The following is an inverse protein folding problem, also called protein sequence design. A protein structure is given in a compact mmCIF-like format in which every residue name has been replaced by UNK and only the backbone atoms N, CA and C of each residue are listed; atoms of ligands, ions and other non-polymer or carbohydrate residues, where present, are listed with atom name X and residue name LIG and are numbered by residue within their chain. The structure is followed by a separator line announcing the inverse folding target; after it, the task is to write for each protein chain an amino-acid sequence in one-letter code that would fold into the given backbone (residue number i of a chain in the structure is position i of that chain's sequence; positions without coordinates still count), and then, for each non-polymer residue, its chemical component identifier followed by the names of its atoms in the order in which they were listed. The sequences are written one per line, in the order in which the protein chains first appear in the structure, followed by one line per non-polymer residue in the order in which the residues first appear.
data_IF_769858039105
#
_entry.id   IF_769858039105
#
_cell.length_a   1.000
_cell.length_b   1.000
_cell.length_c   1.000
_cell.angle_alpha   90.00
_cell.angle_beta   90.00
_cell.angle_gamma   90.00
#
_symmetry.space_group_name_H-M   'P 1'
#
loop_
_entity.id
_entity.type
_entity.pdbx_description
1 polymer ?
#
# COMPACT_ATOMS: atom_id res chain seq x y z
N UNK A 1 22.64 13.42 -7.68
CA UNK A 1 21.11 13.44 -7.20
C UNK A 1 20.24 13.04 -8.61
N UNK A 2 19.40 12.15 -9.00
CA UNK A 2 18.29 12.04 -9.68
C UNK A 2 17.16 13.12 -9.70
N UNK A 3 16.59 13.61 -10.42
CA UNK A 3 15.53 14.72 -10.67
C UNK A 3 14.06 14.25 -9.62
N UNK A 4 13.59 13.35 -9.73
CA UNK A 4 12.41 12.79 -9.29
C UNK A 4 12.08 11.44 -9.10
N UNK A 5 11.43 11.53 -7.88
CA UNK A 5 11.09 9.76 -7.84
C UNK A 5 9.28 9.95 -7.20
N UNK A 6 8.36 8.90 -7.70
CA UNK A 6 7.13 8.80 -7.57
C UNK A 6 7.21 7.56 -6.53
N UNK A 7 6.43 7.77 -5.15
CA UNK A 7 6.42 6.71 -3.91
C UNK A 7 4.90 6.29 -4.44
N UNK A 8 4.47 5.75 -4.93
CA UNK A 8 2.88 5.65 -4.66
C UNK A 8 2.31 4.43 -4.21
N UNK A 9 1.40 4.24 -2.88
CA UNK A 9 0.62 3.54 -2.58
C UNK A 9 -0.12 2.06 -3.20
N UNK A 10 -0.26 1.11 -2.95
CA UNK A 10 -1.17 0.30 -4.29
C UNK A 10 -2.46 0.24 -3.45
N UNK A 11 -2.86 -0.05 -2.48
CA UNK A 11 -4.04 -0.47 -1.79
C UNK A 11 -5.20 0.40 -1.55
N UNK A 12 -5.81 0.73 -2.98
CA UNK A 12 -6.96 1.97 -2.45
C UNK A 12 -6.04 3.27 -3.31
N UNK A 13 -5.40 3.37 -3.81
CA UNK A 13 -4.44 4.15 -4.52
C UNK A 13 -4.08 3.55 -6.03
N UNK A 14 -3.37 2.68 -6.50
CA UNK A 14 -2.92 1.53 -7.82
C UNK A 14 -4.70 0.52 -7.72
N UNK A 15 -4.68 0.09 -6.99
CA UNK A 15 -5.80 -0.50 -6.84
C UNK A 15 -7.61 -0.24 -6.40
N UNK A 16 -8.21 -0.53 -7.36
CA UNK A 16 -9.17 0.24 -6.91
C UNK A 16 -10.25 0.08 -5.41
N UNK A 17 -9.34 -1.30 -4.94
CA UNK A 17 -10.04 -1.79 -3.78
C UNK A 17 -8.71 -1.90 -3.12
N UNK A 18 -9.02 -1.46 -1.71
CA UNK A 18 -7.87 -2.33 -0.84
C UNK A 18 -8.19 -3.73 -0.72
N UNK A 19 -7.04 -4.37 -0.95
CA UNK A 19 -7.15 -5.85 -1.30
C UNK A 19 -7.07 -6.83 0.06
N UNK A 20 -5.99 -5.96 1.45
CA UNK A 20 -6.03 -6.95 2.35
C UNK A 20 -8.06 -7.16 3.01
N UNK A 21 -8.44 -5.80 3.24
CA UNK A 21 -9.61 -5.91 3.50
C UNK A 21 -10.55 -6.96 2.22
N UNK A 22 -10.74 -6.39 1.29
CA UNK A 22 -11.00 -7.45 0.24
C UNK A 22 -10.91 -9.23 0.43
N UNK A 23 -9.57 -9.63 0.37
CA UNK A 23 -9.30 -10.85 0.82
C UNK A 23 -10.28 -11.29 2.37
N UNK A 24 -9.71 -10.70 3.61
CA UNK A 24 -10.01 -10.86 4.17
C UNK A 24 -12.21 -10.43 4.75
N UNK A 25 -12.10 -10.02 4.13
CA UNK A 25 -13.49 -10.46 3.52
C UNK A 25 -14.81 -11.34 2.71
N UNK A 26 -13.71 -11.66 1.70
CA UNK A 26 -13.80 -13.00 0.42
C UNK A 26 -14.09 -14.17 1.82
N UNK A 27 -12.82 -13.90 2.85
CA UNK A 27 -12.95 -15.59 3.42
C UNK A 27 -13.19 -15.50 4.46
N UNK A 28 -14.39 -14.07 4.98
CA UNK A 28 -15.02 -14.46 6.06
C UNK A 28 -14.50 -14.18 7.52
N UNK A 29 -12.95 -14.08 7.28
CA UNK A 29 -12.31 -13.73 8.66
C UNK A 29 -12.75 -13.02 9.45
N UNK A 30 -13.77 -13.27 10.62
CA UNK A 30 -14.38 -12.60 11.17
C UNK A 30 -13.95 -11.45 12.10
N UNK A 31 -12.80 -12.60 12.30
CA UNK A 31 -11.40 -12.20 13.65
C UNK A 31 -11.19 -10.65 13.10
N UNK A 32 -11.03 -10.75 12.17
CA UNK A 32 -10.45 -9.09 11.10
C UNK A 32 -11.24 -8.52 11.78
N UNK A 33 -12.68 -8.44 11.84
CA UNK A 33 -13.54 -7.66 12.56
C UNK A 33 -13.06 -6.18 13.03
N UNK A 34 -12.25 -7.13 13.88
CA UNK A 34 -11.80 -5.89 15.57
C UNK A 34 -11.28 -4.58 14.71
N UNK A 35 -10.28 -4.56 12.92
CA UNK A 35 -9.58 -4.00 12.80
C UNK A 35 -10.34 -2.84 12.38
N UNK A 36 -11.69 -2.38 11.77
CA UNK A 36 -12.61 -1.57 11.34
C UNK A 36 -12.75 -0.46 12.91
N UNK A 37 -12.86 -0.84 13.87
CA UNK A 37 -12.88 -0.04 15.43
C UNK A 37 -11.42 0.50 15.73
N UNK A 38 -10.31 -0.45 15.45
CA UNK A 38 -9.45 -0.13 15.67
C UNK A 38 -8.45 1.19 14.41
N UNK A 39 -9.35 1.02 13.26
CA UNK A 39 -9.03 1.64 12.06
C UNK A 39 -9.46 3.60 12.72
N UNK A 40 -10.87 3.56 13.24
CA UNK A 40 -11.95 4.50 13.66
C UNK A 40 -11.30 5.22 14.73
N UNK A 41 -10.94 4.47 15.87
CA UNK A 41 -10.04 5.09 17.72
C UNK A 41 -8.93 5.51 16.71
N UNK A 42 -7.96 5.06 15.69
CA UNK A 42 -6.68 5.21 15.80
C UNK A 42 -5.72 4.58 16.44
N UNK A 43 -6.04 3.49 16.61
CA UNK A 43 -5.21 2.41 17.43
C UNK A 43 -4.89 1.34 16.64
N UNK A 44 -5.05 1.66 15.50
CA UNK A 44 -4.79 0.38 14.09
C UNK A 44 -2.69 0.61 14.09
N UNK A 45 -2.77 -0.97 14.55
CA UNK A 45 -1.12 -1.28 13.90
C UNK A 45 -1.45 -2.65 12.85
N UNK A 46 -0.98 -1.86 11.85
CA UNK A 46 -0.34 -3.31 10.32
C UNK A 46 0.16 -4.43 10.94
N UNK A 47 1.22 -4.21 11.91
CA UNK A 47 1.96 -5.16 12.78
C UNK A 47 1.25 -6.38 13.58
N UNK A 48 0.22 -5.81 13.70
CA UNK A 48 -1.07 -6.55 14.66
C UNK A 48 -2.00 -7.39 13.83
N UNK A 49 -2.09 -6.36 12.94
CA UNK A 49 -3.46 -6.89 11.55
C UNK A 49 -2.61 -7.84 11.26
N UNK A 50 -0.79 -8.34 10.75
CA UNK A 50 -0.24 -8.81 9.73
C UNK A 50 0.06 -10.22 11.01
N UNK A 51 0.30 -10.04 12.12
CA UNK A 51 0.35 -10.96 12.88
C UNK A 51 -0.84 -12.12 12.97
N UNK A 52 -1.77 -11.36 13.44
CA UNK A 52 -3.86 -12.55 13.67
C UNK A 52 -3.63 -12.86 11.86
N UNK A 53 -3.66 -11.98 10.90
CA UNK A 53 -3.62 -12.49 9.83
C UNK A 53 -3.03 -14.07 9.14
N UNK A 54 -1.67 -14.08 9.56
CA UNK A 54 -0.47 -15.19 9.56
C UNK A 54 -0.99 -16.61 10.47
N UNK A 55 -1.95 -16.08 11.38
CA UNK A 55 -2.06 -17.35 12.62
C UNK A 55 -3.49 -17.55 12.27
N UNK A 56 -4.65 -17.26 11.49
CA UNK A 56 -6.38 -17.50 11.37
C UNK A 56 -5.83 -18.18 9.54
N UNK A 57 -5.54 -17.40 8.77
CA UNK A 57 -5.14 -17.58 7.76
C UNK A 57 -5.55 -19.18 7.56
N UNK A 58 -6.18 -19.79 6.64
CA UNK A 58 -6.25 -21.25 5.95
C UNK A 58 -7.33 -21.57 5.12
N UNK A 59 -6.57 -21.00 3.73
CA UNK A 59 -7.05 -21.02 2.73
C UNK A 59 -5.97 -21.92 1.75
N UNK A 60 -6.71 -22.44 0.66
CA UNK A 60 -5.68 -22.85 -0.63
C UNK A 60 -5.22 -22.00 -1.59
N UNK A 61 -3.71 -22.10 -2.14
CA UNK A 61 -3.35 -20.53 -3.05
C UNK A 61 -4.09 -20.91 -3.81
N UNK A 62 -4.99 -21.57 -4.37
CA UNK A 62 -5.77 -21.33 -5.70
C UNK A 62 -6.63 -20.35 -5.62
N UNK A 63 -7.84 -20.70 -4.51
CA UNK A 63 -8.96 -19.99 -3.95
C UNK A 63 -7.92 -18.42 -3.52
N UNK A 64 -7.34 -18.09 -3.14
CA UNK A 64 -6.30 -16.60 -2.77
C UNK A 64 -5.68 -15.94 -4.21
N UNK A 65 -5.61 -17.09 -5.19
CA UNK A 65 -5.03 -16.67 -6.31
C UNK A 65 -6.06 -16.24 -7.25
N UNK A 66 -7.67 -16.91 -6.94
CA UNK A 66 -8.74 -16.65 -7.73
C UNK A 66 -9.25 -15.19 -7.49
N UNK A 67 -9.42 -14.95 -5.95
CA UNK A 67 -9.93 -13.39 -5.76
C UNK A 67 -8.36 -12.39 -6.32
N UNK A 68 -7.21 -12.88 -6.11
CA UNK A 68 -6.78 -11.18 -6.86
C UNK A 68 -6.76 -11.30 -8.44
N UNK A 69 -7.05 -12.52 -8.68
CA UNK A 69 -7.76 -12.29 -10.21
C UNK A 69 -8.63 -11.69 -10.85
N UNK A 70 -9.52 -11.30 -9.99
CA UNK A 70 -10.87 -10.27 -10.08
C UNK A 70 -10.61 -9.25 -9.66
N UNK A 71 -9.18 -9.01 -9.20
CA UNK A 71 -9.07 -7.23 -8.42
C UNK A 71 -8.54 -6.11 -9.44
N UNK A 72 -8.91 -5.09 -9.60
CA UNK A 72 -8.53 -4.26 -11.23
C UNK A 72 -7.60 -3.06 -10.76
N UNK A 73 -6.88 -2.77 -11.02
CA UNK A 73 -6.15 -1.47 -11.08
C UNK A 73 -6.92 -0.19 -11.30
N UNK A 74 -6.64 1.10 -11.53
CA UNK A 74 -6.62 1.83 -12.03
C UNK A 74 -6.09 1.82 -13.57
N UNK A 75 -6.77 1.83 -14.70
CA UNK A 75 -5.94 1.69 -15.31
C UNK A 75 -4.96 3.08 -16.50
N UNK A 76 -5.31 4.44 -15.36
CA UNK A 76 -4.61 5.54 -15.44
C UNK A 76 -3.00 5.33 -15.58
N UNK A 77 -3.03 4.34 -13.97
CA UNK A 77 -1.58 4.08 -13.48
C UNK A 77 -0.59 3.80 -15.27
N UNK A 78 -1.30 2.59 -15.68
CA UNK A 78 -0.80 2.04 -16.71
C UNK A 78 0.73 3.34 -17.52
N UNK A 79 -0.21 4.27 -18.22
CA UNK A 79 0.62 5.30 -19.13
C UNK A 79 1.38 5.93 -18.22
N UNK A 80 0.73 6.49 -16.84
CA UNK A 80 1.36 7.32 -15.97
C UNK A 80 3.04 6.64 -15.53
N UNK A 81 2.94 5.38 -15.38
CA UNK A 81 3.90 4.66 -14.98
C UNK A 81 4.90 4.16 -15.72
N UNK A 82 4.75 4.41 -16.66
CA UNK A 82 5.70 4.73 -18.30
C UNK A 82 6.15 5.79 -18.41
N UNK A 83 5.65 6.91 -18.44
CA UNK A 83 6.54 8.03 -18.37
C UNK A 83 7.21 8.99 -16.97
N UNK A 84 7.36 8.15 -15.80
CA UNK A 84 7.34 8.32 -14.68
C UNK A 84 8.43 7.07 -14.28
N UNK A 85 9.51 7.84 -13.19
CA UNK A 85 10.44 6.72 -12.65
C UNK A 85 9.49 6.28 -11.17
N UNK A 86 9.38 5.32 -11.05
CA UNK A 86 8.37 5.00 -10.29
C UNK A 86 8.95 3.52 -8.61
N UNK A 87 8.25 3.94 -7.67
CA UNK A 87 8.33 3.05 -6.16
C UNK A 87 7.00 2.76 -6.12
N UNK A 88 6.63 1.17 -5.83
CA UNK A 88 5.39 0.96 -4.98
C UNK A 88 5.77 0.61 -3.54
N UNK A 89 5.28 1.35 -2.64
CA UNK A 89 5.33 1.19 -1.33
C UNK A 89 3.90 0.98 -0.76
N UNK A 90 4.03 -0.14 -0.08
CA UNK A 90 2.51 -0.76 0.25
C UNK A 90 2.65 -1.79 1.83
N UNK A 91 1.75 -1.30 2.62
CA UNK A 91 1.65 -2.33 3.38
C UNK A 91 0.92 -3.17 3.50
N UNK A 92 0.43 -3.72 1.84
CA UNK A 92 0.08 -5.10 1.63
C UNK A 92 1.18 -6.59 1.45
N UNK A 93 1.34 -7.27 0.65
CA UNK A 93 2.19 -7.96 0.56
C UNK A 93 2.58 -7.88 -1.26
N UNK A 94 4.06 -8.17 -1.37
CA UNK A 94 4.54 -8.12 -2.51
C UNK A 94 3.60 -9.40 -3.24
N UNK A 95 3.44 -10.50 -2.85
CA UNK A 95 3.05 -11.27 -3.76
C UNK A 95 1.65 -10.76 -4.24
N UNK A 96 0.78 -10.32 -3.52
CA UNK A 96 -0.80 -9.49 -4.19
C UNK A 96 -0.27 -8.78 -5.37
N UNK A 97 0.80 -7.72 -5.02
CA UNK A 97 1.38 -6.98 -6.17
C UNK A 97 1.50 -7.06 -7.33
N UNK A 98 2.47 -8.29 -7.31
CA UNK A 98 3.48 -8.49 -8.44
C UNK A 98 1.96 -9.43 -9.32
N UNK A 99 1.39 -10.28 -8.55
CA UNK A 99 0.49 -11.03 -8.96
C UNK A 99 -1.10 -10.18 -10.00
N UNK A 100 -1.07 -9.22 -9.23
CA UNK A 100 -2.48 -8.54 -9.95
C UNK A 100 -2.09 -7.10 -10.30
N UNK A 101 -0.74 -6.81 -10.36
CA UNK A 101 0.23 -6.42 -11.50
C UNK A 101 1.13 -7.01 -12.90
N UNK A 102 0.93 -8.26 -12.89
CA UNK A 102 1.58 -8.98 -13.76
C UNK A 102 0.73 -8.94 -14.84
N UNK A 103 -0.63 -9.21 -14.65
CA UNK A 103 -2.03 -8.64 -15.72
C UNK A 103 -1.76 -7.57 -16.58
N UNK A 104 -0.85 -6.49 -16.23
CA UNK A 104 -0.93 -5.38 -17.01
C UNK A 104 0.20 -5.32 -17.55
N UNK A 105 1.24 -6.43 -17.10
CA UNK A 105 2.60 -6.05 -17.51
C UNK A 105 3.38 -5.25 -16.31
N UNK A 106 3.14 -4.95 -15.53
CA UNK A 106 3.86 -4.15 -14.47
C UNK A 106 4.75 -4.91 -13.70
N UNK A 107 4.88 -5.51 -13.52
CA UNK A 107 5.02 -6.60 -12.21
C UNK A 107 6.94 -6.37 -11.70
N UNK A 108 7.53 -5.36 -13.26
CA UNK A 108 9.13 -4.85 -13.55
C UNK A 108 8.94 -3.70 -12.12
N UNK A 109 8.00 -3.07 -12.12
CA UNK A 109 8.07 -2.04 -10.67
C UNK A 109 8.55 -2.38 -9.73
N UNK A 110 9.67 -1.97 -9.11
CA UNK A 110 10.37 -2.18 -7.97
C UNK A 110 9.32 -1.83 -6.84
N UNK A 111 9.05 -3.34 -6.01
CA UNK A 111 8.20 -2.82 -5.27
C UNK A 111 8.72 -3.01 -3.49
N UNK A 112 8.33 -2.30 -2.73
CA UNK A 112 8.41 -2.64 -1.27
C UNK A 112 6.85 -2.71 -0.75
N UNK A 113 7.52 -4.07 -0.04
CA UNK A 113 5.69 -4.89 0.72
C UNK A 113 6.09 -5.62 1.88
N UNK A 114 5.35 -6.25 2.71
CA UNK A 114 5.28 -7.59 3.09
C UNK A 114 5.64 -8.97 2.46
N UNK A 115 6.43 -9.96 2.60
CA UNK A 115 6.41 -11.03 1.91
C UNK A 115 5.44 -12.18 2.82
N UNK A 116 4.73 -12.68 1.54
CA UNK A 116 3.88 -13.90 1.95
C UNK A 116 4.40 -14.86 1.20
N UNK A 117 4.32 -16.43 2.63
CA UNK A 117 4.86 -17.51 1.22
C UNK A 117 4.09 -18.20 2.11
N UNK A 118 3.36 -18.98 0.89
CA UNK A 118 2.56 -20.17 0.94
C UNK A 118 3.37 -21.41 1.55
N UNK A 119 2.48 -22.14 2.63
CA UNK A 119 3.26 -23.45 3.48
C UNK A 119 2.80 -24.50 3.39
N UNK A 120 2.90 -25.74 3.68
CA UNK A 120 1.57 -26.91 3.75
C UNK A 120 0.74 -26.55 4.64
N UNK A 121 -0.64 -27.23 4.24
CA UNK A 121 -1.60 -27.54 4.68
C UNK A 121 -2.64 -26.16 5.10
N UNK A 122 -2.25 -25.45 3.88
CA UNK A 122 -2.57 -24.42 3.78
C UNK A 122 -2.79 -23.18 4.43
N UNK A 123 -1.52 -23.32 5.26
CA UNK A 123 -0.88 -21.79 5.74
C UNK A 123 0.00 -21.08 5.25
N UNK A 124 -0.15 -19.82 6.17
CA UNK A 124 1.12 -18.80 4.79
C UNK A 124 1.87 -18.30 6.08
N UNK A 125 3.08 -17.83 5.60
CA UNK A 125 4.08 -16.94 6.60
C UNK A 125 4.34 -15.70 6.00
N UNK A 126 4.11 -14.70 6.43
CA UNK A 126 4.46 -13.13 6.94
C UNK A 126 5.66 -12.39 7.30
N UNK A 127 6.54 -11.86 6.20
CA UNK A 127 7.74 -11.49 7.19
C UNK A 127 7.91 -10.08 6.55
N UNK A 128 7.75 -8.79 7.62
CA UNK A 128 8.05 -7.18 7.31
C UNK A 128 8.73 -6.72 6.58
N UNK A 129 8.35 -6.56 5.53
CA UNK A 129 9.55 -6.08 4.48
C UNK A 129 10.60 -4.92 4.52
N UNK A 130 9.82 -3.65 5.63
CA UNK A 130 10.39 -3.00 6.12
C UNK A 130 10.25 -2.32 7.30
N UNK A 131 9.91 -3.23 8.41
CA UNK A 131 10.04 -2.56 9.66
C UNK A 131 11.21 -1.70 10.33
N UNK A 132 10.54 -0.64 10.86
CA UNK A 132 11.33 0.04 12.26
C UNK A 132 10.66 -0.16 13.26
N UNK A 133 11.90 -0.74 14.22
CA UNK A 133 11.51 -1.10 15.43
C UNK A 133 10.73 -0.03 16.15
N UNK A 134 11.63 1.61 16.06
CA UNK A 134 11.05 2.79 16.73
C UNK A 134 9.66 3.48 16.42
N UNK A 135 9.04 3.26 15.28
CA UNK A 135 8.01 3.14 14.45
C UNK A 135 6.84 1.79 15.48
N UNK A 136 7.09 0.68 15.53
CA UNK A 136 6.49 -0.40 16.02
C UNK A 136 5.28 -0.98 15.97
N UNK A 137 4.50 0.22 14.44
CA UNK A 137 2.99 0.14 14.10
C UNK A 137 3.26 -0.38 12.54
N UNK A 138 3.78 -0.15 11.90
CA UNK A 138 4.07 -0.79 10.39
C UNK A 138 4.26 -2.03 9.98
N UNK A 139 3.94 -2.58 9.25
CA UNK A 139 4.64 -3.65 8.82
C UNK A 139 5.76 -3.21 7.53
N UNK A 140 5.71 -2.19 6.75
CA UNK A 140 6.27 -1.39 5.91
C UNK A 140 6.62 -0.36 6.38
N UNK A 141 7.56 0.61 6.75
CA UNK A 141 7.47 2.10 7.19
C UNK A 141 8.15 2.94 5.78
N UNK A 142 6.71 3.34 5.03
CA UNK A 142 7.40 4.09 4.13
C UNK A 142 7.71 5.22 4.32
N UNK A 143 7.73 6.18 5.92
CA UNK A 143 8.89 6.99 5.70
C UNK A 143 10.05 6.72 5.69
N UNK A 144 10.43 5.62 6.30
CA UNK A 144 12.31 5.30 6.19
C UNK A 144 12.47 5.10 5.12
N UNK A 145 11.98 4.38 3.79
CA UNK A 145 11.87 4.27 2.60
C UNK A 145 12.41 5.31 1.80
N UNK A 146 11.22 6.89 1.99
CA UNK A 146 11.28 7.36 1.36
C UNK A 146 12.39 8.78 2.14
N UNK A 147 13.38 8.37 3.00
CA UNK A 147 14.13 8.87 3.80
C UNK A 147 15.59 9.10 3.14
N UNK A 148 16.00 7.56 2.93
CA UNK A 148 16.49 6.88 1.99
C UNK A 148 16.38 7.45 0.59
N UNK A 149 15.47 7.43 0.00
CA UNK A 149 15.79 7.88 -1.51
C UNK A 149 15.83 9.46 -1.41
N UNK A 150 15.44 10.08 -0.27
CA UNK A 150 16.10 11.63 0.19
C UNK A 150 17.04 11.71 -0.47
N UNK A 151 17.97 10.75 -0.10
CA UNK A 151 19.77 11.05 -0.32
C UNK A 151 20.23 11.03 -2.06
N UNK A 152 19.33 10.47 -3.02
CA UNK A 152 19.48 10.16 -4.40
C UNK A 152 18.69 11.20 -5.20
N UNK A 153 17.66 11.73 -4.82
CA UNK A 153 16.76 11.98 -5.57
C UNK A 153 16.49 13.74 -4.79
N UNK A 154 15.77 14.92 -5.70
CA UNK A 154 16.11 15.90 -5.25
C UNK A 154 14.23 16.40 -5.15
N UNK A 155 13.58 15.90 -5.57
CA UNK A 155 11.88 15.69 -5.51
C UNK A 155 11.42 14.42 -4.66
N UNK A 156 10.77 14.01 -3.98
CA UNK A 156 10.03 12.89 -3.70
C UNK A 156 8.40 13.27 -3.84
N UNK A 157 7.61 12.48 -4.64
CA UNK A 157 6.41 12.64 -5.11
C UNK A 157 5.82 12.04 -4.25
N UNK A 158 5.03 11.78 -2.73
CA UNK A 158 4.06 10.78 -2.56
C UNK A 158 2.74 10.74 -3.26
N UNK A 159 2.14 9.47 -4.00
CA UNK A 159 1.01 9.11 -4.06
C UNK A 159 0.28 8.12 -3.10
N UNK A 160 -0.94 8.59 -2.61
CA UNK A 160 -1.89 7.58 -1.57
C UNK A 160 -3.19 7.67 -0.98
N UNK A 161 -3.87 6.63 -0.36
CA UNK A 161 -5.18 7.48 0.11
C UNK A 161 -5.58 6.37 1.65
N UNK A 162 -4.52 6.23 2.22
CA UNK A 162 -4.68 5.22 3.59
C UNK A 162 -3.89 6.04 4.59
N UNK A 163 -4.52 5.47 6.01
CA UNK A 163 -4.38 5.59 7.17
C UNK A 163 -2.79 5.48 7.47
N UNK A 164 -1.85 4.67 7.11
CA UNK A 164 -0.48 4.32 6.61
C UNK A 164 0.57 5.65 6.16
N UNK A 165 -0.26 6.19 5.46
CA UNK A 165 0.31 7.06 4.03
C UNK A 165 0.60 8.86 5.26
N UNK A 166 -0.19 8.96 6.26
CA UNK A 166 -0.14 9.98 6.95
C UNK A 166 1.15 10.39 7.15
N UNK A 167 1.85 9.37 7.89
CA UNK A 167 3.32 9.48 8.42
C UNK A 167 4.48 10.30 7.04
N UNK A 168 4.20 9.48 5.75
CA UNK A 168 5.16 9.72 4.83
C UNK A 168 4.81 10.86 4.17
N UNK A 169 3.74 11.05 4.04
CA UNK A 169 3.19 12.63 3.24
C UNK A 169 3.86 13.82 4.07
N UNK A 170 3.64 13.64 5.15
CA UNK A 170 4.36 14.84 6.13
C UNK A 170 6.13 15.04 5.98
N UNK A 171 6.67 14.13 4.97
CA UNK A 171 7.68 13.95 4.85
C UNK A 171 8.19 14.79 3.37
N UNK A 172 7.51 14.55 2.45
CA UNK A 172 7.09 14.37 1.53
C UNK A 172 7.46 15.49 0.83
N UNK A 173 8.33 16.32 -0.30
CA UNK A 173 8.25 17.21 -0.85
C UNK A 173 7.27 18.22 -1.63
N UNK A 174 6.07 16.49 -2.22
CA UNK A 174 4.68 16.54 -2.65
C UNK A 174 4.12 15.89 -2.22
N UNK A 175 2.44 15.99 -2.29
CA UNK A 175 1.66 14.78 -1.85
C UNK A 175 0.15 14.61 -2.74
N UNK A 176 -0.08 13.50 -3.63
CA UNK A 176 -1.39 13.60 -4.36
C UNK A 176 -1.90 12.71 -2.93
N UNK A 177 -3.12 13.20 -2.52
CA UNK A 177 -3.98 12.37 -1.90
C UNK A 177 -5.10 11.85 -2.96
N UNK A 178 -5.64 10.59 -2.92
CA UNK A 178 -6.77 9.93 -3.68
C UNK A 178 -7.55 10.67 -2.93
N UNK A 179 -9.08 11.05 -3.88
CA UNK A 179 -9.74 12.54 -3.51
C UNK A 179 -11.04 11.48 -3.14
N UNK A 180 -11.78 12.17 -1.25
CA UNK A 180 -12.79 11.36 -0.71
C UNK A 180 -11.66 10.31 0.56
N UNK A 181 -10.35 10.41 0.56
CA UNK A 181 -9.65 9.89 1.42
C UNK A 181 -9.47 9.87 2.37
N UNK A 182 -8.91 8.71 3.39
CA UNK A 182 -8.18 9.18 4.55
C UNK A 182 -7.64 10.03 4.63
N UNK A 183 -6.46 10.12 3.98
CA UNK A 183 -5.11 10.69 3.85
C UNK A 183 -5.75 11.81 3.53
N UNK A 184 -6.13 12.20 2.42
CA UNK A 184 -6.62 13.80 1.95
C UNK A 184 -7.22 14.66 2.91
N UNK A 185 -8.42 13.77 4.00
CA UNK A 185 -9.16 14.30 5.09
C UNK A 185 -8.09 14.76 6.42
N UNK A 186 -7.06 13.48 6.29
CA UNK A 186 -5.84 14.10 7.45
C UNK A 186 -5.09 14.98 7.21
N UNK A 187 -4.51 15.26 6.26
CA UNK A 187 -4.01 16.22 5.60
C UNK A 187 -4.63 17.27 5.81
N UNK A 188 -5.53 17.65 5.32
CA UNK A 188 -6.93 18.73 5.22
C UNK A 188 -6.88 19.09 6.88
N UNK A 189 -6.88 18.11 7.33
CA UNK A 189 -7.03 18.52 9.14
C UNK A 189 -5.92 19.10 10.02
N UNK A 190 -4.67 18.60 9.38
CA UNK A 190 -3.20 19.08 9.69
C UNK A 190 -2.79 20.43 8.61
N UNK A 191 -3.59 20.80 7.91
CA UNK A 191 -3.07 22.16 7.91
C UNK A 191 -1.78 21.59 6.75
N UNK A 192 -2.17 20.57 5.61
CA UNK A 192 -0.44 19.93 5.34
C UNK A 192 -1.08 20.04 3.86
N UNK A 193 -0.66 20.58 3.12
CA UNK A 193 -0.58 20.87 1.21
C UNK A 193 -0.40 19.30 0.62
N UNK A 194 -1.66 18.99 0.29
CA UNK A 194 -2.19 17.73 -0.93
C UNK A 194 -2.59 17.90 -1.67
N UNK A 195 -2.58 18.00 -3.31
CA UNK A 195 -3.24 17.91 -4.18
C UNK A 195 -3.94 16.54 -4.49
N UNK A 196 -5.48 16.91 -4.67
CA UNK A 196 -6.86 15.51 -4.31
C UNK A 196 -6.38 15.49 -5.97
N UNK A 197 -6.79 14.05 -6.09
CA UNK A 197 -6.86 13.33 -7.27
C UNK A 197 -7.97 12.25 -7.62
N UNK A 198 -8.47 12.01 -8.53
CA UNK A 198 -9.27 10.86 -9.04
C UNK A 198 -8.39 9.62 -9.70
N UNK A 199 -7.69 10.22 -10.81
CA UNK A 199 -6.89 8.86 -11.37
C UNK A 199 -5.50 9.91 -11.88
N UNK A 200 -4.54 8.75 -12.27
CA UNK A 200 -3.19 9.31 -12.20
C UNK A 200 -3.05 9.91 -13.62
N UNK A 201 -4.06 9.89 -14.25
CA UNK A 201 -4.08 11.16 -15.60
C UNK A 201 -4.57 12.23 -15.69
N UNK A 202 -4.59 12.64 -14.20
CA UNK A 202 -4.47 14.32 -13.78
C UNK A 202 -3.44 14.50 -13.48
N UNK A 203 -2.26 13.72 -13.06
CA UNK A 203 -1.34 14.47 -12.51
C UNK A 203 0.12 14.35 -13.43
N UNK A 204 -0.08 15.60 -13.10
CA UNK A 204 0.68 16.71 -14.33
C UNK A 204 2.24 17.06 -13.96
N UNK A 205 2.66 16.90 -12.31
CA UNK A 205 3.83 17.47 -11.61
C UNK A 205 5.26 16.85 -12.37
#
# INVERSE_FOLDING_TARGET
MKEKLYLVDFDGTITKKDTLNYISNKFYLKEMDIWKEKKRNGTFKVKDWLILFEKIFKTPKEKYDEILDILEIDESFIEFSKNNEIRIVSGGFVYNIKRILSRYNLDKIKIYGNELKFLENNRIKITMGNYNEECGKCGVCKTNILKEYKKEYKKIVFIGDGVTDVCVAQYSDLVYAKKGSYLEKQLLSKKVNCIPFEKFSEITD
#
